data_IF_051369217229
#
_entry.id   IF_051369217229
#
_cell.length_a   1.000
_cell.length_b   1.000
_cell.length_c   1.000
_cell.angle_alpha   90.00
_cell.angle_beta   90.00
_cell.angle_gamma   90.00
#
_symmetry.space_group_name_H-M   'P 1'
#
loop_
_entity.id
_entity.type
_entity.pdbx_description
1 polymer ?
#
# COMPACT_ATOMS: atom_id res chain seq x y z
N UNK A 1 18.59 -14.32 -9.85
CA UNK A 1 18.76 -13.67 -8.51
C UNK A 1 19.33 -12.91 -7.61
N UNK A 2 19.16 -11.18 -7.97
CA UNK A 2 20.14 -10.01 -7.43
C UNK A 2 19.55 -9.73 -5.97
N UNK A 3 18.34 -10.07 -5.93
CA UNK A 3 17.42 -9.11 -4.62
C UNK A 3 17.69 -10.09 -3.66
N UNK A 4 17.60 -10.27 -2.44
CA UNK A 4 17.12 -10.92 -0.91
C UNK A 4 15.49 -10.62 -0.48
N UNK A 5 15.78 -9.54 -0.84
CA UNK A 5 13.79 -8.91 -0.33
C UNK A 5 13.47 -8.26 -1.16
N UNK A 6 11.90 -7.43 -0.98
CA UNK A 6 11.40 -6.41 -1.82
C UNK A 6 10.57 -5.67 -0.45
N UNK A 7 10.73 -4.28 -0.81
CA UNK A 7 9.49 -3.13 -0.11
C UNK A 7 9.33 -2.73 -1.23
N UNK A 8 7.90 -2.82 -0.97
CA UNK A 8 7.01 -2.31 -1.96
C UNK A 8 6.97 -0.37 -1.48
N UNK A 9 7.42 0.36 -2.53
CA UNK A 9 7.27 1.42 -2.18
C UNK A 9 6.09 2.08 -2.67
N UNK A 10 4.75 1.89 -2.10
CA UNK A 10 4.07 1.90 -2.58
C UNK A 10 2.88 3.52 -2.41
N UNK A 11 3.62 4.33 -2.28
CA UNK A 11 3.66 5.84 -2.75
C UNK A 11 3.63 6.11 -3.92
N UNK A 12 4.97 6.20 -4.54
CA UNK A 12 5.70 5.89 -6.21
C UNK A 12 4.68 5.08 -6.93
N UNK A 13 4.63 3.47 -6.40
CA UNK A 13 4.00 3.08 -7.24
C UNK A 13 2.50 3.21 -7.42
N UNK A 14 1.19 3.92 -6.49
CA UNK A 14 0.49 4.69 -6.57
C UNK A 14 0.65 5.77 -7.34
N UNK A 15 1.66 6.53 -7.46
CA UNK A 15 1.78 7.99 -8.41
C UNK A 15 1.80 7.48 -10.10
N UNK A 16 2.61 6.63 -10.05
CA UNK A 16 2.95 6.02 -11.40
C UNK A 16 1.60 5.04 -12.21
N UNK A 17 0.75 4.43 -11.09
CA UNK A 17 -0.26 3.68 -11.57
C UNK A 17 -1.42 4.33 -11.86
N UNK A 18 -1.61 5.84 -10.84
CA UNK A 18 -2.76 6.68 -11.54
C UNK A 18 -2.25 7.70 -12.23
N UNK A 19 -0.83 7.93 -12.56
CA UNK A 19 -0.17 8.58 -13.40
C UNK A 19 -0.88 10.03 -12.46
N UNK A 20 -0.61 10.52 -11.36
CA UNK A 20 -0.78 11.23 -10.46
C UNK A 20 0.43 11.76 -9.59
N UNK A 21 0.46 12.90 -9.74
CA UNK A 21 2.24 14.01 -9.34
C UNK A 21 0.99 14.23 -8.02
N UNK A 22 1.69 13.47 -6.95
CA UNK A 22 1.24 13.59 -5.46
C UNK A 22 1.53 15.03 -4.83
N UNK A 23 2.31 16.26 -5.32
CA UNK A 23 1.81 17.33 -5.09
C UNK A 23 1.48 18.31 -6.07
N UNK A 24 0.43 18.11 -7.10
CA UNK A 24 -0.38 18.45 -7.78
C UNK A 24 -1.75 18.13 -7.96
N UNK A 25 -1.83 16.87 -6.62
CA UNK A 25 -3.14 16.18 -6.95
C UNK A 25 -4.32 16.40 -6.20
N UNK A 26 -3.71 17.73 -4.99
CA UNK A 26 -4.43 18.55 -4.23
C UNK A 26 -5.80 19.38 -5.05
N UNK A 27 -5.53 19.56 -6.29
CA UNK A 27 -6.72 20.25 -7.00
C UNK A 27 -7.32 19.70 -7.71
N UNK A 28 -7.47 18.46 -7.79
CA UNK A 28 -8.83 17.84 -8.34
C UNK A 28 -9.10 16.52 -7.70
N UNK A 29 -8.10 15.79 -6.46
CA UNK A 29 -8.47 14.50 -5.75
C UNK A 29 -9.84 15.26 -4.65
N UNK A 30 -9.90 16.27 -4.04
CA UNK A 30 -10.59 16.53 -3.10
C UNK A 30 -12.62 16.47 -3.84
N UNK A 31 -12.30 17.04 -5.55
CA UNK A 31 -13.39 16.67 -6.29
C UNK A 31 -14.32 15.48 -6.74
N UNK A 32 -12.68 14.65 -6.95
CA UNK A 32 -13.22 12.72 -7.72
C UNK A 32 -13.63 11.98 -6.27
N UNK A 33 -13.25 12.60 -4.70
CA UNK A 33 -13.97 11.79 -4.27
C UNK A 33 -15.14 11.90 -3.92
N UNK A 34 -15.72 13.56 -4.05
CA UNK A 34 -17.33 14.01 -3.66
C UNK A 34 -18.43 13.26 -4.89
N UNK A 35 -17.59 13.62 -6.14
CA UNK A 35 -18.24 12.77 -7.27
C UNK A 35 -18.83 11.15 -7.15
N UNK A 36 -17.62 10.73 -6.18
CA UNK A 36 -17.85 9.08 -6.08
C UNK A 36 -17.13 8.38 -7.33
N UNK A 37 -15.98 9.34 -7.95
CA UNK A 37 -15.00 8.73 -9.11
C UNK A 37 -14.24 7.70 -8.37
N UNK A 38 -13.61 8.41 -6.84
CA UNK A 38 -12.48 7.30 -6.20
C UNK A 38 -13.22 7.32 -4.79
N UNK A 39 -13.27 6.16 -3.91
CA UNK A 39 -13.77 5.90 -3.15
C UNK A 39 -12.72 6.66 -1.63
N UNK A 40 -11.78 6.64 -1.68
CA UNK A 40 -11.05 6.98 -0.79
C UNK A 40 -9.48 8.06 -1.96
N UNK A 41 -8.82 8.55 -0.94
CA UNK A 41 -7.83 9.30 -1.40
C UNK A 41 -6.52 7.73 -1.83
N UNK A 42 -6.26 7.73 -2.68
CA UNK A 42 -4.96 6.58 -2.73
C UNK A 42 -3.82 6.56 -2.46
N UNK A 43 -3.40 7.66 -1.74
CA UNK A 43 -1.99 7.81 -1.13
C UNK A 43 -2.00 7.64 0.47
N UNK A 44 -3.52 7.24 1.06
CA UNK A 44 -3.73 7.24 1.98
C UNK A 44 -3.89 5.38 2.00
N UNK A 45 -4.95 5.17 1.52
CA UNK A 45 -5.66 3.99 1.20
C UNK A 45 -5.21 3.26 0.29
N UNK A 46 -4.33 1.99 0.31
CA UNK A 46 -4.50 1.11 -0.79
C UNK A 46 -5.12 1.18 -2.00
N UNK A 47 -4.62 1.82 -2.95
CA UNK A 47 -6.16 0.84 -4.08
C UNK A 47 -5.45 -0.63 -4.61
N UNK A 48 -6.51 -1.18 -4.16
CA UNK A 48 -6.66 -2.93 -4.15
C UNK A 48 -6.68 -3.53 -5.48
N UNK A 49 -7.01 -2.58 -6.15
CA UNK A 49 -7.96 -3.06 -7.93
C UNK A 49 -6.79 -2.70 -8.88
N UNK A 50 -6.00 -2.05 -8.69
CA UNK A 50 -4.82 -1.38 -9.67
C UNK A 50 -3.34 -1.65 -9.01
N UNK A 51 -3.20 -0.63 -8.10
CA UNK A 51 -1.77 -1.00 -7.47
C UNK A 51 -1.95 -2.38 -6.50
N UNK A 52 -3.05 -2.68 -6.01
CA UNK A 52 -3.00 -4.29 -4.75
C UNK A 52 -2.49 -5.20 -6.41
N UNK A 53 -3.25 -5.13 -7.17
CA UNK A 53 -2.86 -6.09 -8.72
C UNK A 53 -1.51 -6.37 -8.72
N UNK A 54 -0.69 -4.87 -9.15
CA UNK A 54 0.69 -5.00 -9.21
C UNK A 54 1.29 -5.95 -8.41
N UNK A 55 0.91 -5.57 -6.88
CA UNK A 55 1.42 -6.09 -6.00
C UNK A 55 1.52 -7.45 -5.76
N UNK A 56 0.29 -8.22 -6.30
CA UNK A 56 0.25 -9.37 -6.03
C UNK A 56 0.69 -9.89 -7.42
N UNK A 57 0.75 -9.38 -8.78
CA UNK A 57 1.88 -9.79 -9.64
C UNK A 57 3.09 -10.33 -9.47
N UNK A 58 4.02 -9.62 -8.58
CA UNK A 58 5.12 -9.45 -8.31
C UNK A 58 5.42 -10.62 -7.46
N UNK A 59 4.71 -10.42 -6.02
CA UNK A 59 4.76 -11.83 -5.57
C UNK A 59 4.13 -13.30 -5.94
N UNK A 60 3.48 -13.07 -6.61
CA UNK A 60 3.91 -14.46 -7.87
C UNK A 60 4.98 -15.19 -8.17
N UNK A 61 5.83 -14.05 -8.54
CA UNK A 61 6.81 -14.28 -9.44
C UNK A 61 8.05 -14.60 -8.26
N UNK A 62 8.13 -14.48 -6.95
CA UNK A 62 8.64 -14.81 -5.68
C UNK A 62 8.77 -16.03 -5.13
N UNK A 63 10.07 -16.36 -5.09
CA UNK A 63 10.60 -17.80 -4.34
C UNK A 63 9.75 -18.13 -3.07
N UNK A 64 9.13 -18.81 -2.65
CA UNK A 64 8.41 -19.37 -1.34
C UNK A 64 9.57 -18.22 -0.08
N UNK A 65 8.50 -17.90 0.62
CA UNK A 65 9.53 -17.43 1.70
C UNK A 65 10.45 -16.12 1.86
N UNK A 66 10.37 -15.65 0.32
CA UNK A 66 10.75 -14.49 0.41
C UNK A 66 10.27 -13.25 1.42
N UNK A 67 11.52 -12.63 1.34
CA UNK A 67 11.28 -11.32 2.69
C UNK A 67 10.38 -10.37 1.57
N UNK A 68 9.38 -9.97 2.03
CA UNK A 68 8.50 -8.61 1.40
C UNK A 68 8.01 -7.83 2.30
N UNK A 69 7.56 -6.51 1.94
CA UNK A 69 7.34 -5.82 3.09
C UNK A 69 6.86 -4.56 2.39
N UNK A 70 6.18 -3.61 2.91
CA UNK A 70 5.25 -1.94 2.74
C UNK A 70 6.30 -0.97 3.47
N UNK A 71 6.54 -0.01 2.59
CA UNK A 71 7.06 1.19 3.56
C UNK A 71 5.91 2.18 2.32
N UNK A 72 5.67 3.54 3.51
CA UNK A 72 5.07 4.46 3.26
C UNK A 72 3.95 4.14 4.06
N UNK A 73 2.66 5.05 3.24
CA UNK A 73 1.81 6.06 3.98
C UNK A 73 0.61 4.97 4.35
N UNK A 74 0.73 4.09 3.82
CA UNK A 74 -0.32 2.19 3.55
C UNK A 74 0.29 2.16 4.80
N UNK A 75 1.70 1.68 5.01
CA UNK A 75 2.15 0.36 5.82
C UNK A 75 1.51 1.26 7.74
N UNK A 76 0.64 2.35 7.83
CA UNK A 76 0.12 2.80 8.81
C UNK A 76 -1.07 2.46 8.91
N UNK A 77 -1.79 2.77 7.60
CA UNK A 77 -2.83 2.30 7.53
C UNK A 77 -4.00 0.68 7.72
N UNK A 78 -4.88 0.93 8.68
CA UNK A 78 -5.79 -0.33 8.77
C UNK A 78 -5.57 -1.21 7.83
N UNK A 79 -6.82 -0.61 6.78
CA UNK A 79 -7.43 -1.48 5.36
C UNK A 79 -6.36 -2.05 4.81
N UNK A 80 -5.32 -0.82 4.35
CA UNK A 80 -4.10 -1.31 3.59
C UNK A 80 -3.32 -2.50 3.92
N UNK A 81 -3.10 -2.37 5.50
CA UNK A 81 -2.34 -3.33 6.36
C UNK A 81 -3.12 -4.70 6.44
N UNK A 82 -4.28 -4.89 6.41
CA UNK A 82 -5.76 -6.39 6.00
C UNK A 82 -5.33 -6.42 4.37
N UNK A 83 -5.13 -5.35 4.05
CA UNK A 83 -4.78 -6.58 2.04
C UNK A 83 -3.10 -6.73 2.48
N UNK A 84 -2.40 -6.21 2.46
CA UNK A 84 -1.06 -6.62 2.83
C UNK A 84 -0.94 -7.75 3.36
N UNK A 85 -1.73 -8.10 4.14
CA UNK A 85 -1.74 -9.26 4.99
C UNK A 85 -2.18 -10.73 4.02
N UNK A 86 -3.60 -10.45 3.76
CA UNK A 86 -4.26 -11.19 2.85
C UNK A 86 -3.21 -11.52 1.66
N UNK A 87 -2.54 -10.89 0.66
CA UNK A 87 -1.67 -11.00 -0.29
C UNK A 87 -0.12 -11.43 0.05
N UNK A 88 0.01 -12.07 1.77
CA UNK A 88 0.94 -12.29 2.28
C UNK A 88 2.44 -11.38 2.33
N UNK A 89 2.44 -10.03 2.68
CA UNK A 89 3.46 -9.32 2.49
C UNK A 89 3.94 -9.84 3.99
N UNK A 90 4.96 -9.92 4.41
CA UNK A 90 5.41 -10.00 5.99
C UNK A 90 5.65 -9.02 6.84
N UNK A 91 5.89 -8.04 6.59
CA UNK A 91 6.33 -6.77 7.36
C UNK A 91 5.64 -5.18 6.37
N UNK A 92 5.39 -4.83 7.59
CA UNK A 92 4.84 -3.09 7.27
C UNK A 92 5.90 -2.26 7.97
N UNK A 93 5.92 -1.49 7.21
CA UNK A 93 7.02 0.09 8.00
C UNK A 93 6.03 1.36 7.66
N UNK A 94 5.91 2.23 8.81
CA UNK A 94 5.14 3.34 8.70
C UNK A 94 5.92 4.31 9.92
N UNK A 95 5.83 5.28 10.06
CA UNK A 95 5.95 6.20 10.69
C UNK A 95 5.76 6.37 12.02
N UNK A 96 7.05 6.86 13.31
CA UNK A 96 6.82 6.07 14.57
C UNK A 96 5.48 6.32 15.13
N UNK A 97 5.04 7.72 15.18
CA UNK A 97 3.33 7.40 16.04
C UNK A 97 1.85 6.47 15.25
N UNK A 98 2.66 6.07 14.11
CA UNK A 98 1.41 4.56 13.74
C UNK A 98 1.88 3.74 13.95
N UNK A 99 3.06 3.50 14.34
CA UNK A 99 3.35 1.72 15.10
C UNK A 99 2.57 1.50 15.60
N UNK A 100 1.98 1.64 16.61
CA UNK A 100 0.80 1.37 17.30
C UNK A 100 -0.45 0.91 16.90
N UNK A 101 -1.14 1.34 15.85
CA UNK A 101 -2.04 1.76 15.04
C UNK A 101 -1.22 0.65 14.15
N UNK A 102 -0.31 0.20 13.29
CA UNK A 102 0.32 -0.56 12.44
C UNK A 102 0.21 -1.49 13.47
N UNK A 103 0.48 -2.36 14.46
CA UNK A 103 0.45 -3.31 15.80
C UNK A 103 -1.00 -3.85 15.56
N UNK A 104 -2.00 -3.13 16.34
CA UNK A 104 -3.32 -3.28 16.33
C UNK A 104 -3.75 -3.65 15.01
N UNK A 105 -3.74 -2.95 13.94
CA UNK A 105 -4.15 -3.41 12.49
C UNK A 105 -3.60 -4.91 12.06
N UNK A 106 -2.48 -5.29 12.59
CA UNK A 106 -1.80 -6.47 12.05
C UNK A 106 -2.09 -7.46 13.14
N UNK A 107 -2.58 -7.38 14.20
CA UNK A 107 -3.03 -8.22 15.64
C UNK A 107 -4.55 -8.39 15.26
N UNK A 108 -5.15 -7.65 14.54
CA UNK A 108 -6.63 -8.15 14.31
C UNK A 108 -6.82 -8.71 13.28
N UNK A 109 -5.99 -8.99 12.01
CA UNK A 109 -5.32 -9.76 11.15
C UNK A 109 -5.16 -11.04 11.18
N UNK A 110 -4.73 -11.35 12.20
CA UNK A 110 -4.12 -12.65 12.84
C UNK A 110 -5.41 -13.70 13.31
#
# INVERSE_FOLDING_TARGET
>A
NHAEFFSFGTNDLTQMTFGFSRDDMGRFLPEYIKQGILKNDPFQVVDTAGVGELMKNVLSTLPENFKTSVCGEHGGEGKSIKFFNEIGIKTVSCSPFRVPVAIVAAGRCA
#
